data_IF_751075170831
#
_entry.id   IF_751075170831
#
_cell.length_a   1.000
_cell.length_b   1.000
_cell.length_c   1.000
_cell.angle_alpha   90.00
_cell.angle_beta   90.00
_cell.angle_gamma   90.00
#
_symmetry.space_group_name_H-M   'P 1'
#
loop_
_entity.id
_entity.type
_entity.pdbx_description
1 polymer ?
#
# COMPACT_ATOMS: atom_id res chain seq x y z
N UNK A 1 18.08 -0.76 -3.75
CA UNK A 1 16.53 -1.29 -3.35
C UNK A 1 17.13 -0.26 -1.47
N UNK A 2 16.35 0.67 -1.04
CA UNK A 2 16.88 0.53 0.62
C UNK A 2 16.13 -0.60 1.24
N UNK A 3 16.58 -1.31 2.29
CA UNK A 3 16.37 -2.30 2.90
C UNK A 3 15.92 -1.84 4.34
N UNK A 4 14.93 -1.52 4.77
CA UNK A 4 14.37 -1.47 6.00
C UNK A 4 14.77 -2.49 7.21
N UNK A 5 15.44 -2.91 8.22
CA UNK A 5 15.65 -3.59 9.16
C UNK A 5 15.45 -2.63 10.48
N UNK A 6 14.49 -3.25 11.12
CA UNK A 6 13.68 -4.34 10.52
C UNK A 6 12.69 -4.42 9.89
N UNK A 7 11.92 -5.23 9.57
CA UNK A 7 11.09 -5.28 8.35
C UNK A 7 9.91 -4.69 8.75
N UNK A 8 9.97 -3.05 7.65
CA UNK A 8 9.13 -2.06 8.04
C UNK A 8 7.24 -2.73 7.76
N UNK A 9 6.66 -3.02 8.55
CA UNK A 9 4.84 -2.78 8.69
C UNK A 9 4.53 -1.57 8.02
N UNK A 10 4.02 -2.01 6.80
CA UNK A 10 3.22 -0.94 6.04
C UNK A 10 1.74 -1.33 5.27
N UNK A 11 1.15 -0.09 5.24
CA UNK A 11 -0.05 -0.54 4.00
C UNK A 11 0.31 -1.10 2.67
N UNK A 12 -0.37 -1.76 2.27
CA UNK A 12 0.26 -2.55 0.85
C UNK A 12 -0.82 -1.39 -0.03
N UNK A 13 -0.31 -0.69 -1.14
CA UNK A 13 -1.06 -0.29 -2.35
C UNK A 13 -1.30 -0.78 -3.40
N UNK A 14 -2.53 -0.86 -4.06
CA UNK A 14 -1.96 -1.68 -5.69
C UNK A 14 -1.91 -0.71 -6.33
N UNK A 15 -0.39 -0.33 -6.36
CA UNK A 15 0.03 0.79 -7.18
C UNK A 15 -0.39 0.79 -8.85
N UNK A 16 0.33 -0.47 -9.51
CA UNK A 16 -0.10 -0.67 -10.66
C UNK A 16 -1.54 -0.58 -11.41
N UNK A 17 -2.27 -1.19 -10.20
CA UNK A 17 -3.94 -0.75 -10.83
C UNK A 17 -4.28 0.40 -10.23
N UNK A 18 -3.79 1.21 -9.85
CA UNK A 18 -4.05 2.38 -9.66
C UNK A 18 -3.50 3.23 -10.86
N UNK A 19 -2.37 2.79 -11.13
CA UNK A 19 -1.55 3.44 -12.35
C UNK A 19 -2.59 3.30 -13.83
N UNK A 20 -3.26 1.65 -14.01
CA UNK A 20 -3.92 1.36 -14.79
C UNK A 20 -5.45 2.13 -15.31
N UNK A 21 -5.83 2.75 -14.11
CA UNK A 21 -6.85 3.20 -14.18
C UNK A 21 -6.93 4.48 -13.99
N UNK A 22 -5.49 5.16 -13.75
CA UNK A 22 -5.96 6.54 -13.96
C UNK A 22 -5.03 6.86 -15.30
N UNK A 23 -5.17 5.61 -16.28
CA UNK A 23 -3.81 6.39 -17.43
C UNK A 23 -5.47 5.72 -18.15
N UNK A 24 -6.80 5.01 -17.94
CA UNK A 24 -7.74 4.96 -18.52
C UNK A 24 -8.91 6.11 -18.11
N UNK A 25 -9.02 6.78 -17.24
CA UNK A 25 -9.56 7.80 -16.91
C UNK A 25 -9.24 9.01 -18.19
N UNK A 26 -7.69 8.79 -17.75
CA UNK A 26 -7.40 10.13 -18.35
C UNK A 26 -7.46 9.98 -20.29
N UNK A 27 -7.00 8.85 -20.63
CA UNK A 27 -7.74 8.85 -22.00
C UNK A 27 -9.09 8.85 -22.36
N UNK A 28 -9.73 8.38 -21.63
CA UNK A 28 -11.95 8.77 -21.91
C UNK A 28 -11.75 10.21 -21.65
N UNK A 29 -11.17 11.12 -20.85
CA UNK A 29 -11.16 12.71 -21.19
C UNK A 29 -10.54 13.46 -22.24
N UNK A 30 -9.68 12.55 -22.37
CA UNK A 30 -9.17 13.51 -24.13
C UNK A 30 -9.71 13.19 -25.15
N UNK A 31 -10.47 11.97 -25.05
CA UNK A 31 -11.65 11.32 -26.32
C UNK A 31 -13.11 12.03 -26.20
N UNK A 32 -13.17 12.10 -24.70
CA UNK A 32 -14.44 12.97 -24.46
C UNK A 32 -14.34 14.42 -24.82
N UNK A 33 -13.13 15.27 -24.57
CA UNK A 33 -13.04 16.52 -24.40
C UNK A 33 -13.60 17.21 -23.41
N UNK A 34 -13.73 16.19 -22.59
CA UNK A 34 -14.41 16.39 -21.03
C UNK A 34 -13.17 16.49 -19.88
N UNK A 35 -13.10 17.26 -18.85
CA UNK A 35 -12.15 17.44 -17.48
C UNK A 35 -12.90 16.75 -16.53
N UNK A 36 -14.08 16.54 -17.19
CA UNK A 36 -14.78 15.83 -15.65
C UNK A 36 -14.00 15.26 -14.60
N UNK A 37 -14.15 15.19 -13.27
CA UNK A 37 -12.88 14.08 -12.40
C UNK A 37 -14.10 13.20 -12.54
N UNK A 38 -13.49 11.81 -12.02
CA UNK A 38 -13.58 10.71 -11.83
C UNK A 38 -13.00 10.04 -10.64
N UNK A 39 -13.63 10.08 -9.42
CA UNK A 39 -13.03 9.58 -8.13
C UNK A 39 -13.12 8.10 -7.88
N UNK A 40 -12.14 7.42 -7.74
CA UNK A 40 -11.84 5.95 -7.32
C UNK A 40 -11.06 6.18 -5.83
N UNK A 41 -11.79 5.20 -4.86
CA UNK A 41 -11.23 4.73 -4.02
C UNK A 41 -10.96 3.01 -3.94
N UNK A 42 -9.94 2.60 -3.76
CA UNK A 42 -8.99 1.64 -3.79
C UNK A 42 -9.09 0.73 -2.61
N UNK A 43 -9.15 -0.85 -2.58
CA UNK A 43 -8.65 -1.31 -1.23
C UNK A 43 -7.76 -1.24 -0.94
N UNK A 44 -7.02 -1.13 0.41
CA UNK A 44 -5.91 -1.59 0.44
C UNK A 44 -5.61 -2.52 1.70
N UNK A 45 -4.71 -3.14 1.91
CA UNK A 45 -4.06 -4.18 2.97
C UNK A 45 -3.03 -3.86 3.60
N UNK A 46 -3.40 -4.53 5.45
CA UNK A 46 -2.15 -3.71 5.94
C UNK A 46 -1.54 -5.08 6.00
N UNK A 47 0.04 -4.75 5.70
CA UNK A 47 1.19 -5.87 5.52
C UNK A 47 1.61 -5.32 7.41
N UNK A 48 1.76 -6.53 7.99
CA UNK A 48 2.01 -6.37 9.62
C UNK A 48 3.25 -7.17 9.73
N UNK A 49 4.75 -6.67 10.18
CA UNK A 49 6.23 -6.97 9.90
C UNK A 49 6.63 -6.66 11.38
N UNK A 50 8.05 -6.97 11.19
CA UNK A 50 8.86 -6.53 12.37
C UNK A 50 9.12 -5.35 13.50
N UNK A 51 8.64 -4.41 11.94
CA UNK A 51 8.77 -2.75 12.30
C UNK A 51 7.37 -2.56 13.95
N UNK A 52 6.87 -3.24 14.15
CA UNK A 52 5.62 -2.88 14.86
C UNK A 52 4.88 -4.53 16.04
N UNK A 53 4.70 -4.29 17.07
CA UNK A 53 3.74 -5.25 17.53
C UNK A 53 4.72 -5.70 18.41
N UNK A 54 4.13 -6.48 19.74
CA UNK A 54 5.11 -7.18 20.71
C UNK A 54 6.42 -7.23 20.16
N UNK A 55 7.69 -7.94 20.53
CA UNK A 55 8.82 -8.16 20.40
C UNK A 55 8.75 -10.01 21.08
N UNK A 56 8.35 -10.89 19.95
CA UNK A 56 8.26 -11.96 20.44
C UNK A 56 9.34 -12.19 20.69
N UNK A 57 10.72 -11.70 20.96
CA UNK A 57 11.82 -12.43 21.30
C UNK A 57 11.88 -12.16 22.99
N UNK A 58 11.27 -11.16 23.05
CA UNK A 58 10.91 -10.30 24.67
C UNK A 58 10.45 -11.95 25.16
N UNK A 59 9.63 -12.21 25.11
CA UNK A 59 8.56 -13.47 25.79
C UNK A 59 9.20 -14.74 26.11
N UNK A 60 10.16 -14.91 25.04
CA UNK A 60 10.96 -16.41 25.65
C UNK A 60 12.15 -16.32 26.41
N UNK A 61 11.91 -15.42 26.98
CA UNK A 61 13.48 -14.88 28.22
C UNK A 61 13.09 -15.39 29.52
N UNK A 62 11.79 -15.21 30.23
CA UNK A 62 11.26 -15.51 31.55
C UNK A 62 10.64 -16.62 31.95
N UNK A 63 11.10 -17.95 30.96
CA UNK A 63 10.72 -19.42 31.78
C UNK A 63 11.61 -19.68 32.56
N UNK A 64 12.32 -19.54 32.86
CA UNK A 64 13.71 -20.71 34.02
C UNK A 64 13.57 -20.70 35.34
#
# INVERSE_FOLDING_TARGET
AQHYMPALTSVAVDSAGLGERAAHVMLKMIQSRTTRAEDHIGAVNLVVRDSCGPDRRAGMGDAA
#
